data_IF_441982651075
#
_entry.id   IF_441982651075
#
_cell.length_a   1.000
_cell.length_b   1.000
_cell.length_c   1.000
_cell.angle_alpha   90.00
_cell.angle_beta   90.00
_cell.angle_gamma   90.00
#
_symmetry.space_group_name_H-M   'P 1'
#
loop_
_entity.id
_entity.type
_entity.pdbx_description
1 polymer ?
#
# COMPACT_ATOMS: atom_id res chain seq x y z
N UNK A 1 3.13 1.60 -0.11
CA UNK A 1 3.42 0.58 -0.21
C UNK A 1 5.08 -0.10 -0.59
N UNK A 2 5.85 0.83 -0.73
CA UNK A 2 7.21 0.58 -0.55
C UNK A 2 7.65 -0.40 0.35
N UNK A 3 7.08 -0.20 1.89
CA UNK A 3 7.29 -1.32 2.49
C UNK A 3 7.20 -2.88 1.97
N UNK A 4 6.00 -2.65 1.30
CA UNK A 4 5.51 -4.23 0.91
C UNK A 4 6.55 -4.89 -0.47
N UNK A 5 6.64 -3.55 -0.98
CA UNK A 5 7.89 -3.98 -2.30
C UNK A 5 8.85 -4.34 -1.79
N UNK A 6 9.48 -3.54 -0.45
CA UNK A 6 10.80 -4.24 0.07
C UNK A 6 10.52 -5.49 0.60
N UNK A 7 9.92 -6.00 1.29
CA UNK A 7 9.45 -7.48 2.17
C UNK A 7 9.27 -8.21 0.97
N UNK A 8 8.62 -7.97 -0.48
CA UNK A 8 8.56 -8.99 -1.30
C UNK A 8 9.77 -9.35 -1.87
N UNK A 9 10.77 -8.13 -2.10
CA UNK A 9 12.38 -8.34 -2.60
C UNK A 9 12.76 -9.32 -1.50
N UNK A 10 12.84 -8.19 -0.12
CA UNK A 10 13.91 -9.55 1.01
C UNK A 10 12.90 -11.26 1.00
N UNK A 11 11.82 -11.42 0.25
CA UNK A 11 11.68 -12.64 0.71
C UNK A 11 12.01 -13.30 -0.06
N UNK A 12 11.93 -12.63 -1.70
CA UNK A 12 12.50 -13.37 -2.54
C UNK A 12 14.05 -13.87 -2.65
N UNK A 13 14.91 -12.52 -1.68
CA UNK A 13 16.31 -13.31 -1.57
C UNK A 13 16.45 -14.29 -0.61
N UNK A 14 15.43 -14.02 0.82
CA UNK A 14 15.59 -15.64 1.65
C UNK A 14 15.39 -17.05 0.43
N UNK A 15 14.75 -16.81 -0.53
CA UNK A 15 14.13 -17.91 -1.12
C UNK A 15 15.31 -18.28 -1.65
N UNK A 16 16.24 -16.99 -1.57
CA UNK A 16 17.57 -17.66 -3.03
C UNK A 16 17.54 -17.25 -4.41
N UNK A 17 16.17 -16.16 -4.77
CA UNK A 17 15.98 -15.82 -5.88
C UNK A 17 16.93 -14.92 -5.99
N UNK A 18 17.09 -14.75 -7.58
CA UNK A 18 17.63 -13.46 -8.00
C UNK A 18 16.75 -12.14 -8.76
N UNK A 19 16.82 -11.14 -7.91
CA UNK A 19 16.20 -10.38 -7.70
C UNK A 19 16.44 -9.24 -9.08
N UNK A 20 17.45 -8.93 -9.30
CA UNK A 20 18.15 -8.53 -10.38
C UNK A 20 17.35 -8.09 -11.60
N UNK A 21 17.01 -9.64 -12.17
CA UNK A 21 15.99 -9.25 -13.40
C UNK A 21 14.83 -8.46 -13.88
N UNK A 22 14.18 -8.02 -12.38
CA UNK A 22 12.90 -7.51 -12.16
C UNK A 22 13.19 -6.03 -12.36
N UNK A 23 14.81 -5.60 -11.64
CA UNK A 23 14.91 -3.99 -12.03
C UNK A 23 15.26 -3.97 -13.97
N UNK A 24 15.34 -4.60 -14.91
CA UNK A 24 16.04 -4.90 -15.79
C UNK A 24 14.48 -4.98 -16.63
N UNK A 25 13.28 -5.48 -16.11
CA UNK A 25 11.60 -5.44 -17.34
C UNK A 25 11.26 -4.23 -17.01
N UNK A 26 11.26 -3.77 -18.19
CA UNK A 26 10.44 -2.03 -18.13
C UNK A 26 8.93 -2.02 -17.86
N UNK A 27 8.24 -3.21 -17.59
CA UNK A 27 6.99 -3.97 -17.42
C UNK A 27 7.32 -3.08 -15.70
N UNK A 28 8.44 -3.25 -14.77
CA UNK A 28 8.66 -2.86 -13.25
C UNK A 28 8.32 -1.32 -13.28
N UNK A 29 8.65 -0.67 -13.95
CA UNK A 29 8.93 0.80 -14.18
C UNK A 29 7.50 1.91 -14.00
N UNK A 30 6.70 1.28 -14.43
CA UNK A 30 5.53 2.04 -13.91
C UNK A 30 5.08 2.08 -12.06
N UNK A 31 5.65 0.84 -11.44
CA UNK A 31 5.59 0.87 -10.26
C UNK A 31 6.63 1.34 -9.79
N UNK A 32 7.72 1.93 -9.93
CA UNK A 32 8.62 2.69 -9.41
C UNK A 32 8.43 3.88 -9.73
N UNK A 33 8.04 4.35 -11.15
CA UNK A 33 7.29 5.87 -10.99
C UNK A 33 6.42 6.10 -10.16
N UNK A 34 5.73 5.26 -9.60
CA UNK A 34 4.37 5.66 -8.44
C UNK A 34 4.98 5.64 -7.24
N UNK A 35 5.75 4.85 -6.80
CA UNK A 35 6.96 4.91 -5.40
C UNK A 35 7.35 6.34 -5.30
N UNK A 36 7.63 6.78 -6.55
CA UNK A 36 8.50 8.12 -6.41
C UNK A 36 7.46 9.08 -6.31
N UNK A 37 6.21 9.13 -6.82
CA UNK A 37 4.92 10.04 -6.96
C UNK A 37 4.52 10.18 -5.36
N UNK A 38 4.46 8.59 -4.86
CA UNK A 38 4.09 8.29 -3.34
C UNK A 38 4.78 9.16 -2.45
N UNK A 39 6.45 9.01 -2.72
CA UNK A 39 7.57 9.52 -1.65
C UNK A 39 7.12 11.39 -1.78
N UNK A 40 7.23 11.68 -3.39
CA UNK A 40 6.47 13.43 -3.16
C UNK A 40 5.32 13.59 -2.41
N UNK A 41 4.21 12.75 -2.51
CA UNK A 41 2.93 13.24 -1.76
C UNK A 41 3.53 13.05 -0.16
N UNK A 42 3.87 12.27 0.16
CA UNK A 42 4.64 12.40 1.49
C UNK A 42 5.20 13.23 2.08
N UNK A 43 6.22 13.89 1.23
CA UNK A 43 6.78 14.87 1.37
C UNK A 43 6.21 15.85 1.73
N UNK A 44 5.51 16.32 1.08
CA UNK A 44 4.03 17.07 1.18
C UNK A 44 3.48 17.25 2.10
N UNK A 45 2.81 16.27 2.65
CA UNK A 45 2.63 16.00 4.09
C UNK A 45 2.97 16.51 5.26
N UNK A 46 4.50 15.94 5.20
CA UNK A 46 5.79 16.17 6.20
C UNK A 46 5.83 18.08 5.77
N UNK A 47 5.73 18.24 5.20
CA UNK A 47 5.72 20.27 4.69
C UNK A 47 4.86 20.71 5.06
N UNK A 48 3.67 19.87 5.69
CA UNK A 48 1.82 20.65 6.30
C UNK A 48 1.45 20.91 5.14
N UNK A 49 1.49 20.52 3.93
CA UNK A 49 1.21 20.94 2.27
C UNK A 49 -0.45 19.83 2.41
N UNK A 50 -1.18 19.79 3.12
CA UNK A 50 -2.34 19.07 3.01
C UNK A 50 -3.50 18.84 2.29
N UNK A 51 -2.89 19.74 0.83
CA UNK A 51 -4.02 19.76 -0.35
C UNK A 51 -3.44 18.67 -1.20
N UNK A 52 -2.45 18.35 -1.02
CA UNK A 52 -2.73 16.63 -1.55
C UNK A 52 -3.05 15.51 -1.19
N UNK A 53 -3.66 15.42 0.08
CA UNK A 53 -4.65 14.60 0.47
C UNK A 53 -5.82 14.20 -0.66
N UNK A 54 -6.56 15.28 -1.08
CA UNK A 54 -7.55 15.20 -1.99
C UNK A 54 -7.44 14.13 -2.90
N UNK A 55 -5.63 13.99 -3.58
CA UNK A 55 -5.01 12.98 -4.71
C UNK A 55 -5.14 11.45 -3.96
N UNK A 56 -4.70 11.35 -2.99
CA UNK A 56 -4.60 10.25 -2.27
C UNK A 56 -5.13 8.95 -2.87
N UNK A 57 -6.60 9.16 -2.54
CA UNK A 57 -8.06 8.26 -3.24
C UNK A 57 -7.58 7.30 -4.51
N UNK A 58 -7.27 8.65 -5.38
CA UNK A 58 -6.73 8.02 -6.91
C UNK A 58 -5.66 7.72 -6.95
N UNK A 59 -4.89 8.33 -6.27
CA UNK A 59 -3.30 7.62 -6.58
C UNK A 59 -3.00 6.06 -5.97
N UNK A 60 -3.62 5.85 -5.03
CA UNK A 60 -3.77 4.50 -4.59
C UNK A 60 -4.79 3.89 -5.96
N UNK A 61 -5.78 4.19 -6.58
CA UNK A 61 -6.09 3.21 -7.46
C UNK A 61 -4.77 2.88 -8.57
N UNK A 62 -4.09 4.44 -8.91
CA UNK A 62 -3.36 4.20 -10.16
C UNK A 62 -2.27 3.60 -9.23
N UNK A 63 -1.71 3.55 -8.53
CA UNK A 63 -0.88 2.27 -7.86
C UNK A 63 -0.46 1.23 -7.97
N UNK A 64 -2.15 0.40 -7.81
CA UNK A 64 -2.55 -0.62 -8.13
C UNK A 64 -2.87 -0.85 -9.60
N UNK A 65 -2.97 0.06 -9.91
CA UNK A 65 -3.24 -0.40 -11.40
C UNK A 65 -1.75 -0.15 -12.14
N UNK A 66 -0.92 0.42 -11.83
CA UNK A 66 1.05 -0.02 -11.82
C UNK A 66 1.49 -1.29 -12.57
N UNK A 67 0.77 -2.18 -11.49
CA UNK A 67 1.03 -3.56 -11.32
C UNK A 67 0.58 -4.53 -12.73
N UNK A 68 -0.20 -3.41 -13.66
CA UNK A 68 -0.85 -4.24 -14.72
C UNK A 68 0.16 -5.01 -16.07
N UNK A 69 0.80 -4.17 -16.53
CA UNK A 69 2.23 -4.15 -17.20
C UNK A 69 3.13 -5.97 -16.59
N UNK A 70 3.36 -5.94 -15.48
CA UNK A 70 3.84 -7.13 -15.17
C UNK A 70 2.93 -8.10 -15.09
N UNK A 71 1.46 -8.16 -14.56
CA UNK A 71 0.80 -9.02 -15.11
C UNK A 71 0.53 -9.40 -16.56
N UNK A 72 0.66 -8.35 -17.47
CA UNK A 72 0.41 -9.40 -18.50
C UNK A 72 1.62 -9.88 -19.15
N UNK A 73 2.88 -8.85 -18.88
CA UNK A 73 4.44 -9.18 -19.34
C UNK A 73 3.86 -10.97 -19.39
N UNK A 74 4.21 -11.12 -17.64
CA UNK A 74 4.36 -12.58 -17.21
C UNK A 74 3.37 -13.33 -17.38
N UNK A 75 2.00 -12.99 -17.74
CA UNK A 75 1.06 -13.82 -18.05
C UNK A 75 0.03 -14.29 -16.63
N UNK A 76 0.08 -13.01 -15.35
CA UNK A 76 0.06 -13.82 -14.06
C UNK A 76 -1.55 -13.82 -13.36
N UNK A 77 -2.03 -14.24 -14.51
CA UNK A 77 -3.61 -14.00 -14.24
C UNK A 77 -4.45 -14.21 -13.07
N UNK A 78 -4.23 -15.83 -13.08
CA UNK A 78 -4.74 -16.51 -11.61
C UNK A 78 -3.98 -15.65 -10.84
N UNK A 79 -2.86 -15.59 -10.37
CA UNK A 79 -2.07 -14.46 -9.07
C UNK A 79 -2.80 -13.17 -9.07
N UNK A 80 -3.31 -12.65 -9.89
CA UNK A 80 -4.15 -11.37 -10.11
C UNK A 80 -5.31 -11.36 -9.93
N UNK A 81 -5.95 -12.44 -10.07
CA UNK A 81 -7.67 -12.76 -9.41
C UNK A 81 -7.33 -13.21 -7.97
N UNK A 82 -6.50 -13.73 -7.58
CA UNK A 82 -6.51 -14.35 -6.01
C UNK A 82 -6.12 -12.84 -5.10
N UNK A 83 -5.38 -11.97 -6.19
CA UNK A 83 -4.82 -10.69 -5.25
C UNK A 83 -6.24 -9.97 -5.47
N UNK A 84 -6.83 -9.83 -6.54
CA UNK A 84 -7.74 -8.98 -6.65
C UNK A 84 -8.79 -9.02 -5.59
N UNK A 85 -9.17 -10.54 -5.12
CA UNK A 85 -10.00 -10.74 -3.54
C UNK A 85 -9.47 -10.41 -2.75
N UNK A 86 -8.55 -10.33 -2.36
CA UNK A 86 -7.58 -9.17 -1.16
C UNK A 86 -8.21 -8.14 -1.25
N UNK A 87 -7.77 -7.50 -2.26
CA UNK A 87 -7.93 -5.85 -2.40
C UNK A 87 -9.68 -5.93 -1.99
N UNK A 88 -10.49 -6.50 -2.75
CA UNK A 88 -11.51 -6.19 -2.71
C UNK A 88 -12.33 -6.15 -0.50
N UNK A 89 -11.59 -7.48 0.04
CA UNK A 89 -11.87 -7.93 1.11
C UNK A 89 -11.29 -6.65 1.66
N UNK A 90 -10.16 -6.38 1.63
CA UNK A 90 -9.63 -5.29 2.21
C UNK A 90 -10.68 -3.76 2.04
N UNK A 91 -11.08 -3.87 1.48
CA UNK A 91 -11.97 -2.48 0.50
C UNK A 91 -13.39 -2.49 1.60
N UNK A 92 -13.98 -3.45 1.37
CA UNK A 92 -14.82 -4.33 2.78
C UNK A 92 -14.84 -4.01 4.10
N UNK A 93 -13.72 -4.62 4.66
CA UNK A 93 -13.24 -4.45 5.84
C UNK A 93 -13.01 -2.52 6.44
N UNK A 94 -12.19 -2.07 5.21
CA UNK A 94 -12.44 -0.87 5.86
C UNK A 94 -14.09 0.59 5.91
N UNK A 95 -14.42 -0.38 4.39
CA UNK A 95 -15.98 0.18 4.12
C UNK A 95 -16.73 -0.14 5.51
N UNK A 96 -16.43 -1.42 6.39
CA UNK A 96 -17.52 -1.73 7.57
C UNK A 96 -16.99 -0.96 8.55
N UNK A 97 -15.15 -0.86 8.83
CA UNK A 97 -15.23 0.44 9.79
C UNK A 97 -15.44 1.73 10.02
N UNK A 98 -15.54 2.23 8.66
CA UNK A 98 -16.25 3.47 8.83
C UNK A 98 -17.45 3.08 8.76
N UNK A 99 -18.26 2.56 8.36
CA UNK A 99 -20.18 2.54 8.34
C UNK A 99 -20.51 2.73 9.38
N UNK A 100 -19.53 1.63 10.49
CA UNK A 100 -19.98 1.42 12.06
C UNK A 100 -19.30 2.97 12.82
N UNK A 101 -18.49 3.58 12.32
CA UNK A 101 -18.10 4.83 12.97
C UNK A 101 -18.91 6.16 12.32
N UNK A 102 -19.60 6.20 12.14
CA UNK A 102 -20.65 7.48 11.32
C UNK A 102 -20.34 7.81 10.22
N UNK A 103 -19.15 6.98 9.44
CA UNK A 103 -18.69 7.47 8.01
C UNK A 103 -17.71 7.91 7.64
N UNK A 104 -16.96 7.92 9.76
CA UNK A 104 -15.62 8.20 9.14
C UNK A 104 -14.65 7.16 9.36
N UNK A 105 -13.33 6.78 9.89
CA UNK A 105 -12.04 6.14 9.62
C UNK A 105 -11.88 6.83 11.10
N UNK A 106 -11.79 6.47 12.39
CA UNK A 106 -10.93 6.04 13.27
C UNK A 106 -9.20 5.91 12.94
N UNK A 107 -8.30 6.79 13.65
CA UNK A 107 -6.71 6.63 13.47
C UNK A 107 -6.66 6.99 14.94
N UNK A 108 -5.03 6.38 15.16
CA UNK A 108 -4.64 6.13 16.32
C UNK A 108 -3.20 6.03 16.24
N UNK A 109 -2.65 7.42 15.67
CA UNK A 109 -1.36 7.96 15.90
C UNK A 109 -0.81 7.33 16.83
N UNK A 110 0.68 7.22 16.74
CA UNK A 110 1.53 7.22 17.79
C UNK A 110 2.84 7.45 17.12
N UNK A 111 4.01 6.43 16.56
CA UNK A 111 4.61 6.77 15.73
C UNK A 111 4.80 8.28 15.02
N UNK A 112 3.89 8.33 14.27
CA UNK A 112 3.61 9.60 13.28
C UNK A 112 3.35 10.84 13.89
N UNK A 113 2.81 10.84 15.02
CA UNK A 113 3.13 11.89 16.24
C UNK A 113 4.48 12.09 16.79
N UNK A 114 5.44 10.85 16.94
CA UNK A 114 6.96 11.23 17.46
C UNK A 114 7.63 11.59 15.71
N UNK A 115 7.76 11.23 14.93
CA UNK A 115 8.41 11.25 13.73
C UNK A 115 8.05 12.94 13.28
N UNK A 116 7.31 13.65 13.55
CA UNK A 116 6.10 15.04 13.20
C UNK A 116 5.56 14.52 12.26
N UNK A 117 5.52 13.37 11.22
CA UNK A 117 4.54 13.46 10.40
C UNK A 117 2.76 13.22 10.23
N UNK A 118 2.57 13.76 11.53
CA UNK A 118 1.34 13.96 12.02
C UNK A 118 1.37 14.97 13.23
N UNK A 119 0.79 16.17 13.10
CA UNK A 119 0.75 17.17 14.44
C UNK A 119 -1.13 17.31 15.05
N UNK A 120 -0.71 17.04 16.47
CA UNK A 120 -2.36 17.20 17.19
C UNK A 120 -3.31 17.88 16.51
N UNK A 121 -3.36 19.06 15.35
CA UNK A 121 -4.15 19.85 14.40
C UNK A 121 -4.41 19.45 13.52
N UNK A 122 -3.35 18.66 12.68
CA UNK A 122 -3.78 17.63 11.28
C UNK A 122 -5.30 17.11 11.37
N UNK A 123 -5.61 17.24 11.96
CA UNK A 123 -7.22 17.18 11.73
C UNK A 123 -8.56 17.63 11.50
N UNK A 124 -7.57 18.84 12.43
CA UNK A 124 -8.85 19.86 12.33
C UNK A 124 -8.52 21.31 10.85
N UNK A 125 -7.83 20.87 10.33
CA UNK A 125 -7.15 21.79 9.09
C UNK A 125 -7.08 20.46 8.04
N UNK A 126 -8.21 19.37 8.54
CA UNK A 126 -8.01 18.30 6.90
C UNK A 126 -9.42 18.04 6.97
N UNK A 127 -10.50 18.75 5.96
CA UNK A 127 -12.06 17.99 6.02
C UNK A 127 -11.74 16.79 5.12
N UNK A 128 -11.26 15.53 5.80
CA UNK A 128 -11.55 14.38 5.30
C UNK A 128 -12.42 13.34 6.02
N UNK A 129 -11.97 12.26 5.61
CA UNK A 129 -12.88 10.79 6.31
C UNK A 129 -12.11 9.99 7.39
N UNK A 130 -10.75 10.87 7.94
CA UNK A 130 -10.34 10.43 8.71
C UNK A 130 -10.22 11.37 9.90
N UNK A 131 -10.87 10.43 11.49
CA UNK A 131 -11.12 11.26 12.73
C UNK A 131 -9.98 10.58 13.64
N UNK A 132 -9.44 11.40 14.35
CA UNK A 132 -9.35 10.96 15.78
C UNK A 132 -9.93 9.67 16.62
N UNK A 133 -9.17 8.93 16.87
CA UNK A 133 -10.12 7.57 17.69
C UNK A 133 -10.25 7.70 19.46
N UNK A 134 -11.39 7.27 19.57
CA UNK A 134 -11.24 7.51 21.04
C UNK A 134 -11.72 6.16 21.82
N UNK A 135 -12.48 6.40 22.91
CA UNK A 135 -13.01 4.94 23.81
C UNK A 135 -14.28 5.10 23.14
N UNK A 136 -14.77 5.76 22.17
CA UNK A 136 -16.57 5.49 21.68
C UNK A 136 -15.73 4.59 20.47
N UNK A 137 -14.60 4.71 20.37
CA UNK A 137 -14.12 4.21 18.31
C UNK A 137 -15.00 2.35 18.44
N UNK A 138 -15.53 2.01 17.42
CA UNK A 138 -16.52 0.72 17.37
C UNK A 138 -15.50 -0.09 16.14
N UNK A 139 -15.17 -1.29 16.37
CA UNK A 139 -14.33 -2.39 15.77
C UNK A 139 -13.04 -1.51 15.41
N UNK A 140 -12.29 -1.07 16.56
CA UNK A 140 -11.02 -0.68 16.54
C UNK A 140 -9.97 -1.31 15.51
N UNK A 141 -9.97 -2.78 16.02
CA UNK A 141 -9.30 -3.45 15.31
C UNK A 141 -9.26 -3.48 13.74
N UNK A 142 -10.37 -3.18 13.34
CA UNK A 142 -10.70 -2.75 11.84
C UNK A 142 -9.90 -1.34 11.08
N UNK A 143 -10.02 -0.21 12.30
CA UNK A 143 -9.53 0.94 12.02
C UNK A 143 -8.48 1.19 12.08
N UNK A 144 -7.50 2.43 11.13
CA UNK A 144 -6.09 2.59 10.87
C UNK A 144 -5.64 2.59 12.93
N UNK A 145 -4.81 1.47 13.04
CA UNK A 145 -4.00 1.73 14.05
C UNK A 145 -2.50 0.88 13.82
N UNK A 146 -2.32 0.51 12.61
CA UNK A 146 -0.87 0.32 12.43
C UNK A 146 -0.49 1.29 11.82
N UNK A 147 0.51 2.21 12.70
CA UNK A 147 1.39 3.52 12.39
C UNK A 147 2.87 3.26 12.31
N UNK A 148 3.38 3.24 11.28
CA UNK A 148 5.10 3.30 11.17
C UNK A 148 5.50 4.44 11.20
N UNK A 149 5.49 5.25 11.44
CA UNK A 149 5.59 6.70 11.49
C UNK A 149 5.64 7.43 10.63
N UNK A 150 5.09 7.19 9.29
CA UNK A 150 5.04 8.01 8.18
C UNK A 150 4.07 7.64 7.33
N UNK A 151 2.91 6.67 7.99
CA UNK A 151 2.08 6.08 7.71
C UNK A 151 1.38 5.64 8.34
N UNK A 152 -0.31 5.67 8.51
CA UNK A 152 -1.24 4.52 9.23
C UNK A 152 -2.33 3.90 8.56
N UNK A 153 -2.28 2.78 8.71
CA UNK A 153 -2.99 2.31 8.05
C UNK A 153 -3.73 1.32 8.43
N UNK A 154 -5.04 0.73 7.62
CA UNK A 154 -5.93 -0.28 8.83
C UNK A 154 -5.32 -1.95 8.45
N UNK A 155 -6.16 -2.95 9.27
CA UNK A 155 -6.43 -3.91 8.70
C UNK A 155 -6.35 -4.87 7.36
N UNK A 156 -7.38 -3.82 7.08
CA UNK A 156 -7.88 -3.87 5.17
C UNK A 156 -6.98 -3.72 4.44
N UNK A 157 -6.20 -2.32 5.10
CA UNK A 157 -4.83 -1.92 3.97
C UNK A 157 -3.87 -2.89 3.95
N UNK A 158 -3.93 -3.78 5.05
CA UNK A 158 -2.80 -5.50 4.71
C UNK A 158 -3.32 -5.63 3.83
N UNK A 159 -4.67 -6.47 3.79
CA UNK A 159 -5.34 -7.12 3.03
C UNK A 159 -4.74 -6.79 1.21
N UNK A 160 -5.22 -5.29 1.16
CA UNK A 160 -4.87 -4.73 -0.31
C UNK A 160 -3.57 -4.72 -0.92
N UNK A 161 -2.05 -4.99 0.15
CA UNK A 161 -0.99 -4.82 0.13
C UNK A 161 -0.53 -6.28 -0.48
N UNK A 162 -1.69 -7.40 0.22
CA UNK A 162 -0.87 -8.34 -0.22
C UNK A 162 -1.03 -8.86 -1.30
N UNK A 163 -1.78 -8.07 -2.62
CA UNK A 163 -2.40 -8.31 -3.89
C UNK A 163 -0.52 -7.83 -4.57
N UNK A 164 -0.11 -6.51 -4.02
CA UNK A 164 1.33 -6.35 -4.47
C UNK A 164 2.28 -6.83 -4.12
N UNK A 165 2.42 -7.91 -2.71
CA UNK A 165 3.09 -8.86 -2.43
C UNK A 165 2.78 -9.96 -3.80
N UNK A 166 1.93 -10.84 -4.16
CA UNK A 166 1.35 -11.81 -4.84
C UNK A 166 2.10 -11.60 -5.93
N UNK A 167 2.18 -10.59 -6.89
CA UNK A 167 2.52 -9.72 -7.85
C UNK A 167 3.91 -9.63 -7.97
N UNK A 168 4.58 -9.10 -7.22
CA UNK A 168 6.59 -9.00 -6.92
C UNK A 168 6.83 -10.04 -6.74
N UNK A 169 6.28 -11.17 -6.17
CA UNK A 169 6.83 -12.25 -5.70
C UNK A 169 6.69 -13.38 -6.74
N UNK A 170 5.84 -13.17 -7.57
CA UNK A 170 5.24 -14.20 -8.83
C UNK A 170 6.57 -13.66 -10.30
N UNK A 171 6.18 -12.36 -9.87
CA UNK A 171 7.20 -12.26 -11.26
C UNK A 171 8.74 -12.07 -11.01
N UNK A 172 9.02 -11.93 -9.99
CA UNK A 172 10.74 -12.76 -9.88
C UNK A 172 10.53 -14.33 -9.90
N UNK A 173 10.04 -15.18 -9.55
CA UNK A 173 9.44 -16.40 -9.42
C UNK A 173 9.65 -16.77 -10.89
N UNK A 174 8.42 -15.86 -11.88
CA UNK A 174 8.98 -16.17 -13.42
C UNK A 174 10.23 -15.83 -13.60
N UNK A 175 10.85 -15.16 -13.68
CA UNK A 175 11.89 -14.27 -14.15
C UNK A 175 13.24 -15.42 -14.04
N UNK A 176 13.03 -16.29 -12.39
CA UNK A 176 14.14 -17.06 -12.27
C UNK A 176 13.74 -18.37 -12.59
N UNK A 177 12.66 -18.99 -12.99
CA UNK A 177 12.38 -19.83 -13.60
C UNK A 177 12.94 -19.73 -15.11
N UNK A 178 12.39 -18.97 -15.95
CA UNK A 178 12.76 -18.81 -17.53
C UNK A 178 14.55 -18.43 -17.43
N UNK A 179 14.70 -17.71 -16.88
CA UNK A 179 16.60 -17.64 -17.25
C UNK A 179 17.60 -18.64 -16.77
N UNK A 180 17.03 -19.25 -15.64
CA UNK A 180 17.46 -21.01 -15.73
C UNK A 180 17.11 -21.85 -16.88
N UNK A 181 16.72 -21.42 -17.63
CA UNK A 181 16.23 -22.23 -19.06
C UNK A 181 17.24 -21.97 -19.96
N UNK A 182 17.96 -20.87 -19.73
CA UNK A 182 19.11 -19.61 -21.03
C UNK A 182 20.55 -20.37 -21.09
N UNK A 183 20.60 -21.25 -19.67
CA UNK A 183 22.59 -21.89 -19.69
C UNK A 183 22.17 -23.02 -19.58
#
# INVERSE_FOLDING_TARGET
MLETVIISLIFCQIKKMKIKPLFKAWAFYPIILMEIICLIVQANIFAENYNVINYVKILKTLYLCSYLPLIFMYRQYVSAVVGSIFVIIGGILNDIAISVNNGYMPVFPSLSYLTGYMKYDAFDKINDIHILGDSSTKLKFLTDIFDVGYSIFSLGDIFIRVFVFIIIYNSVRYLNLTNEKVI
#
